data_IF_300155006151
#
_entry.id   IF_300155006151
#
_cell.length_a   1.000
_cell.length_b   1.000
_cell.length_c   1.000
_cell.angle_alpha   90.00
_cell.angle_beta   90.00
_cell.angle_gamma   90.00
#
_symmetry.space_group_name_H-M   'P 1'
#
loop_
_entity.id
_entity.type
_entity.pdbx_description
1 polymer ?
#
# COMPACT_ATOMS: atom_id res chain seq x y z
N UNK A 1 23.98 23.58 0.18
CA UNK A 1 24.00 22.82 -1.26
C UNK A 1 24.76 21.18 -1.29
N UNK A 2 24.09 19.73 -0.96
CA UNK A 2 23.20 20.21 -2.31
C UNK A 2 21.89 19.13 -1.94
N UNK A 3 20.95 19.70 -1.24
CA UNK A 3 19.75 18.90 -1.27
C UNK A 3 18.61 19.45 -2.85
N UNK A 4 18.71 18.09 -3.76
CA UNK A 4 17.76 17.80 -4.85
C UNK A 4 18.23 16.59 -5.30
N UNK A 5 17.97 15.28 -5.07
CA UNK A 5 18.41 14.55 -5.64
C UNK A 5 17.28 13.13 -4.84
N UNK A 6 15.87 13.74 -5.04
CA UNK A 6 14.75 11.89 -5.80
C UNK A 6 13.55 12.89 -5.38
N UNK A 7 13.54 13.77 -6.74
CA UNK A 7 12.16 14.29 -6.67
C UNK A 7 11.90 13.96 -8.59
N UNK A 8 12.49 13.05 -8.94
CA UNK A 8 12.09 12.53 -10.33
C UNK A 8 10.42 11.71 -9.83
N UNK A 9 9.35 12.52 -9.89
CA UNK A 9 8.70 12.69 -11.24
C UNK A 9 8.46 11.08 -11.49
N UNK A 10 7.21 10.70 -11.08
CA UNK A 10 6.17 9.71 -11.60
C UNK A 10 4.75 10.25 -12.23
N UNK A 11 5.62 10.69 -13.63
CA UNK A 11 4.13 11.52 -14.09
C UNK A 11 3.24 10.17 -14.19
N UNK A 12 1.94 10.49 -14.10
CA UNK A 12 0.77 9.68 -14.57
C UNK A 12 0.78 8.55 -15.56
N UNK A 13 1.65 9.08 -16.42
CA UNK A 13 1.49 8.40 -17.61
C UNK A 13 3.10 7.69 -18.05
N UNK A 14 3.46 6.80 -16.58
CA UNK A 14 4.78 5.60 -16.85
C UNK A 14 3.94 4.87 -16.86
N UNK A 15 4.73 4.02 -18.23
CA UNK A 15 3.85 2.56 -18.50
C UNK A 15 3.43 1.45 -17.52
N UNK A 16 3.99 1.45 -16.01
CA UNK A 16 3.86 0.97 -15.01
C UNK A 16 2.66 1.59 -13.86
N UNK A 17 2.02 2.07 -14.22
CA UNK A 17 0.54 2.57 -13.62
C UNK A 17 -0.38 1.23 -12.78
N UNK A 18 -0.47 0.30 -11.95
CA UNK A 18 -1.45 -0.54 -11.58
C UNK A 18 -2.58 -0.25 -11.02
N UNK A 19 -2.80 0.94 -10.53
CA UNK A 19 -4.01 1.52 -9.92
C UNK A 19 -5.16 0.59 -10.18
N UNK A 20 -5.78 0.67 -11.57
CA UNK A 20 -6.68 -0.92 -12.10
C UNK A 20 -6.73 -1.85 -11.55
N UNK A 21 -5.75 -2.55 -10.91
CA UNK A 21 -5.91 -3.87 -10.06
C UNK A 21 -6.45 -3.72 -8.55
N UNK A 22 -6.29 -2.68 -8.26
CA UNK A 22 -7.08 -2.03 -7.31
C UNK A 22 -8.19 -2.06 -6.81
N UNK A 23 -8.93 -2.31 -6.19
CA UNK A 23 -10.27 -2.48 -5.94
C UNK A 23 -11.07 -1.64 -4.71
N UNK A 24 -11.08 -0.42 -4.71
CA UNK A 24 -11.15 0.91 -3.26
C UNK A 24 -12.67 0.66 -3.30
N UNK A 25 -13.23 1.63 -2.23
CA UNK A 25 -12.35 1.53 -1.21
C UNK A 25 -11.90 0.24 -0.41
N UNK A 26 -10.78 0.73 0.24
CA UNK A 26 -10.25 -0.31 1.38
C UNK A 26 -11.72 -1.02 2.11
N UNK A 27 -11.41 -1.97 2.60
CA UNK A 27 -12.83 -3.00 3.60
C UNK A 27 -14.04 -2.91 3.10
N UNK A 28 -14.67 -2.59 1.89
CA UNK A 28 -16.11 -2.69 0.99
C UNK A 28 -16.33 -4.13 1.18
N UNK A 29 -15.85 -4.73 1.30
CA UNK A 29 -15.82 -6.69 0.97
C UNK A 29 -16.37 -7.02 2.60
N UNK A 30 -15.80 -6.48 3.28
CA UNK A 30 -16.02 -6.53 5.10
C UNK A 30 -14.85 -7.64 5.56
N UNK A 31 -14.93 -8.40 6.58
CA UNK A 31 -13.95 -8.77 7.48
C UNK A 31 -13.27 -10.17 6.20
N UNK A 32 -12.03 -10.32 6.31
CA UNK A 32 -10.87 -11.28 5.88
C UNK A 32 -11.07 -12.55 6.73
N UNK A 33 -11.21 -13.82 6.43
CA UNK A 33 -11.72 -15.07 6.88
C UNK A 33 -10.50 -15.75 6.01
N UNK A 34 -10.33 -16.84 6.50
CA UNK A 34 -9.66 -18.33 6.06
C UNK A 34 -10.61 -19.08 5.29
N UNK A 35 -10.45 -19.38 3.94
CA UNK A 35 -11.30 -20.38 3.50
C UNK A 35 -10.46 -21.40 2.37
N UNK A 36 -10.86 -22.60 2.92
CA UNK A 36 -9.77 -23.58 2.32
C UNK A 36 -8.28 -23.28 2.77
N UNK A 37 -7.22 -23.07 1.28
CA UNK A 37 -5.94 -22.81 1.31
C UNK A 37 -5.53 -21.63 1.10
N UNK A 38 -6.92 -20.22 1.47
CA UNK A 38 -6.90 -19.02 0.67
C UNK A 38 -7.57 -18.26 1.95
N UNK A 39 -7.40 -16.94 1.71
CA UNK A 39 -8.27 -16.26 1.88
C UNK A 39 -9.85 -15.63 0.94
N UNK A 40 -10.49 -15.52 1.75
CA UNK A 40 -11.90 -14.43 1.34
C UNK A 40 -12.46 -13.82 2.16
N UNK A 41 -13.18 -12.20 1.58
CA UNK A 41 -13.80 -11.83 2.33
C UNK A 41 -15.71 -12.05 2.79
N UNK A 42 -16.09 -11.48 3.67
CA UNK A 42 -17.18 -11.47 4.01
C UNK A 42 -18.05 -11.73 2.89
N UNK A 43 -18.23 -11.17 1.64
CA UNK A 43 -19.02 -11.57 0.60
C UNK A 43 -18.69 -12.66 -0.22
N UNK A 44 -17.67 -13.49 0.08
CA UNK A 44 -17.23 -14.56 -0.42
C UNK A 44 -16.10 -14.21 -1.59
N UNK A 45 -15.82 -13.25 -1.75
CA UNK A 45 -14.70 -12.77 -2.45
C UNK A 45 -13.61 -13.47 -2.24
N UNK A 46 -12.80 -13.88 -3.57
CA UNK A 46 -11.24 -14.57 -3.57
C UNK A 46 -10.44 -13.19 -2.71
N UNK A 47 -9.37 -13.01 -1.90
CA UNK A 47 -8.56 -11.79 -1.43
C UNK A 47 -7.28 -12.15 -1.78
N UNK A 48 -6.57 -11.63 -2.72
CA UNK A 48 -5.18 -11.56 -3.12
C UNK A 48 -4.15 -10.67 -2.64
N UNK A 49 -3.12 -10.30 -1.72
CA UNK A 49 -2.67 -9.64 -1.29
C UNK A 49 -0.99 -9.55 -1.95
N UNK A 50 -0.93 -8.11 -2.72
CA UNK A 50 0.26 -7.74 -3.40
C UNK A 50 0.77 -6.29 -2.16
N UNK A 51 1.84 -6.74 -0.85
CA UNK A 51 2.08 -5.87 -0.10
C UNK A 51 3.23 -5.62 0.40
N UNK A 52 3.41 -4.87 1.02
CA UNK A 52 4.72 -4.13 1.47
C UNK A 52 4.79 -4.08 3.45
N UNK A 53 6.57 -3.78 3.79
CA UNK A 53 6.49 -3.92 5.01
C UNK A 53 6.83 -2.26 5.35
N UNK A 54 6.36 -1.79 6.28
CA UNK A 54 6.99 -0.55 7.07
C UNK A 54 7.51 -1.03 8.17
N UNK A 55 8.48 -0.56 8.37
CA UNK A 55 9.04 -1.10 9.77
C UNK A 55 9.97 0.42 10.44
N UNK A 56 9.75 0.38 11.46
CA UNK A 56 10.28 1.27 12.61
C UNK A 56 9.88 2.68 12.49
N UNK A 57 10.75 3.68 12.65
CA UNK A 57 10.80 4.80 12.71
C UNK A 57 10.27 5.89 10.87
N UNK A 58 10.09 4.45 9.94
CA UNK A 58 10.03 4.81 8.04
C UNK A 58 8.61 5.01 8.36
N UNK A 59 7.84 5.53 9.52
CA UNK A 59 6.39 5.83 9.06
C UNK A 59 6.34 6.96 9.96
N UNK A 60 6.86 7.48 10.69
CA UNK A 60 7.09 8.94 11.36
C UNK A 60 7.49 10.17 10.75
N UNK A 61 7.01 10.21 9.93
CA UNK A 61 7.11 11.41 8.56
C UNK A 61 6.38 12.26 8.39
N UNK A 62 6.39 13.21 8.11
CA UNK A 62 4.85 14.37 7.99
C UNK A 62 4.06 14.00 7.13
N UNK A 63 3.08 13.95 7.04
CA UNK A 63 1.72 13.97 6.44
C UNK A 63 1.91 13.95 4.73
N UNK A 64 2.67 14.81 4.01
CA UNK A 64 2.46 15.18 2.52
C UNK A 64 3.50 13.68 2.28
N UNK A 65 4.55 13.83 3.42
CA UNK A 65 5.20 12.31 2.71
C UNK A 65 4.60 11.22 2.58
N UNK A 66 4.01 10.76 4.00
CA UNK A 66 2.77 9.55 3.98
C UNK A 66 1.91 9.93 2.68
N UNK A 67 1.19 10.83 2.24
CA UNK A 67 0.14 11.08 1.15
C UNK A 67 1.09 10.28 -0.34
N UNK A 68 2.41 11.04 -0.79
CA UNK A 68 2.90 10.96 -1.91
C UNK A 68 3.43 9.50 -1.43
N UNK A 69 3.93 9.09 -0.51
CA UNK A 69 4.07 7.26 -0.25
C UNK A 69 3.07 6.26 -0.64
N UNK A 70 1.66 7.30 -0.60
CA UNK A 70 0.30 6.26 -0.45
C UNK A 70 -0.03 6.54 -1.82
N UNK A 71 0.30 7.84 -2.75
CA UNK A 71 0.18 8.00 -4.14
C UNK A 71 1.15 6.15 -5.06
N UNK A 72 2.32 6.45 -4.62
CA UNK A 72 3.20 5.41 -4.98
C UNK A 72 2.97 4.10 -4.66
N UNK A 73 2.91 3.75 -3.55
CA UNK A 73 1.80 2.13 -3.21
C UNK A 73 0.70 2.28 -4.01
N UNK A 74 -0.15 2.68 -4.12
CA UNK A 74 -1.05 2.87 -5.30
C UNK A 74 -0.70 2.55 -6.57
N UNK A 75 -0.06 3.40 -7.00
CA UNK A 75 1.02 2.84 -8.40
C UNK A 75 0.76 1.37 -8.74
N UNK A 76 1.27 1.64 -8.16
CA UNK A 76 2.18 -0.01 -7.72
C UNK A 76 1.22 -0.97 -8.38
N UNK A 77 0.45 -0.74 -7.28
CA UNK A 77 -1.25 -1.67 -7.28
C UNK A 77 -0.77 -2.92 -5.38
N UNK A 78 -0.10 -2.00 -5.31
CA UNK A 78 -0.21 -2.54 -3.33
C UNK A 78 -1.59 -2.66 -3.04
N UNK A 79 -1.46 -3.02 -2.04
CA UNK A 79 -3.14 -3.54 -1.53
C UNK A 79 -2.63 -3.77 -0.02
N UNK A 80 -2.04 -4.07 0.78
CA UNK A 80 -1.41 -4.24 2.01
C UNK A 80 -0.33 -3.40 2.53
N UNK A 81 -0.19 -3.61 3.43
CA UNK A 81 0.82 -2.16 4.02
C UNK A 81 1.08 -3.13 5.46
N UNK A 82 1.99 -4.04 5.63
CA UNK A 82 2.19 -4.40 7.21
C UNK A 82 3.54 -3.19 7.76
N UNK A 83 2.86 -2.52 9.07
CA UNK A 83 4.02 -2.12 10.30
C UNK A 83 4.25 -2.94 10.57
N UNK A 84 5.28 -2.48 11.01
CA UNK A 84 6.46 -3.64 11.52
C UNK A 84 7.41 -3.27 13.08
N UNK A 85 7.38 -3.83 14.12
CA UNK A 85 8.36 -2.50 14.98
C UNK A 85 8.03 -1.32 15.60
N UNK A 86 6.47 -0.99 15.45
CA UNK A 86 6.58 0.57 15.44
C UNK A 86 6.22 0.53 17.32
N UNK A 87 6.51 0.18 17.77
CA UNK A 87 6.84 0.36 19.58
C UNK A 87 7.95 -0.19 20.24
N UNK A 88 8.90 -0.71 19.04
CA UNK A 88 9.91 -1.54 19.78
C UNK A 88 11.06 -0.25 19.86
N UNK A 89 11.56 -0.36 21.13
CA UNK A 89 12.31 0.34 22.19
C UNK A 89 14.09 0.21 22.17
#
# INVERSE_FOLDING_TARGET
MTGALVLAIFLPSTISDNRGLLDPPAGKHGFLTVKGEGFAFEDGKPARFVGVTIAKDSIFVDKETIEKVADLLARLGVNLVRFHHLDDT
#
